data_IF_644646162625
#
_entry.id   IF_644646162625
#
_cell.length_a   1.000
_cell.length_b   1.000
_cell.length_c   1.000
_cell.angle_alpha   90.00
_cell.angle_beta   90.00
_cell.angle_gamma   90.00
#
_symmetry.space_group_name_H-M   'P 1'
#
loop_
_entity.id
_entity.type
_entity.pdbx_description
1 polymer ?
#
# COMPACT_ATOMS: atom_id res chain seq x y z
N UNK A 1 -21.39 -5.97 59.06
CA UNK A 1 -20.25 -5.20 58.44
C UNK A 1 -20.20 -6.26 57.18
N UNK A 2 -19.72 -5.95 56.13
CA UNK A 2 -19.70 -6.92 54.94
C UNK A 2 -19.11 -7.89 54.49
N UNK A 3 -18.97 -9.18 53.80
CA UNK A 3 -18.35 -9.95 53.22
C UNK A 3 -17.43 -9.33 52.09
N UNK A 4 -16.28 -9.40 52.11
CA UNK A 4 -15.09 -9.22 50.87
C UNK A 4 -15.33 -10.50 49.71
N UNK A 5 -16.03 -10.08 49.26
CA UNK A 5 -15.88 -10.72 47.78
C UNK A 5 -14.77 -10.80 46.85
N UNK A 6 -13.56 -11.38 47.11
CA UNK A 6 -12.60 -11.51 46.23
C UNK A 6 -13.32 -12.22 44.85
N UNK A 7 -13.69 -11.35 43.83
CA UNK A 7 -13.60 -11.10 42.53
C UNK A 7 -12.50 -11.60 41.72
N UNK A 8 -11.83 -12.84 41.55
CA UNK A 8 -11.30 -12.85 40.60
C UNK A 8 -11.04 -12.46 39.34
N UNK A 9 -10.09 -11.74 39.17
CA UNK A 9 -10.42 -10.70 37.44
C UNK A 9 -9.63 -11.78 36.61
N UNK A 10 -10.03 -12.39 36.17
CA UNK A 10 -9.95 -13.08 34.68
C UNK A 10 -9.06 -12.42 34.22
N UNK A 11 -7.78 -12.65 33.87
CA UNK A 11 -6.87 -11.75 32.99
C UNK A 11 -7.55 -12.52 31.48
N UNK A 12 -8.66 -11.78 30.66
CA UNK A 12 -8.57 -11.86 29.36
C UNK A 12 -7.46 -11.73 28.48
N UNK A 13 -6.39 -13.37 28.17
CA UNK A 13 -5.38 -13.35 27.41
C UNK A 13 -5.43 -12.18 26.17
N UNK A 14 -4.82 -11.10 25.79
CA UNK A 14 -5.36 -10.43 24.74
C UNK A 14 -4.81 -11.93 23.92
N UNK A 15 -5.64 -12.38 23.01
CA UNK A 15 -5.71 -12.82 21.54
C UNK A 15 -4.53 -12.02 21.14
N UNK A 16 -3.41 -12.65 20.58
CA UNK A 16 -2.20 -12.21 19.70
C UNK A 16 -3.39 -11.96 18.63
N UNK A 17 -3.28 -10.47 18.71
CA UNK A 17 -3.43 -9.51 17.89
C UNK A 17 -1.91 -9.60 16.79
N UNK A 18 -2.31 -10.05 15.13
CA UNK A 18 -1.19 -10.01 14.76
C UNK A 18 -0.81 -8.39 14.44
N UNK A 19 0.44 -7.91 14.72
CA UNK A 19 0.67 -6.48 14.35
C UNK A 19 0.37 -6.40 12.87
N UNK A 20 -0.40 -6.03 12.98
CA UNK A 20 -1.09 -5.31 11.24
C UNK A 20 0.88 -5.01 10.50
N UNK A 21 0.70 -5.10 9.29
CA UNK A 21 1.94 -4.31 8.56
C UNK A 21 1.42 -3.04 8.06
N UNK A 22 2.47 -2.43 8.44
CA UNK A 22 2.12 -0.97 7.66
C UNK A 22 2.51 -0.96 6.22
N UNK A 23 1.45 -0.28 5.40
CA UNK A 23 2.08 -0.25 3.89
C UNK A 23 1.72 1.22 3.48
N UNK A 24 2.97 1.54 2.82
CA UNK A 24 3.12 2.90 1.97
C UNK A 24 3.12 2.80 0.71
N UNK A 25 2.41 3.49 0.06
CA UNK A 25 2.20 3.47 -0.99
C UNK A 25 2.65 5.01 -1.89
N UNK A 26 3.75 5.55 -2.70
CA UNK A 26 4.34 6.60 -2.86
C UNK A 26 4.20 6.73 -4.81
N UNK A 27 3.88 7.64 -5.12
CA UNK A 27 4.19 8.01 -6.40
C UNK A 27 5.05 9.69 -7.02
N UNK A 28 6.31 9.18 -7.54
CA UNK A 28 7.14 10.32 -7.92
C UNK A 28 7.13 10.31 -9.28
N UNK A 29 7.90 11.63 -9.97
CA UNK A 29 7.80 11.41 -11.06
C UNK A 29 8.04 12.94 -11.41
N UNK A 30 8.18 13.30 -13.03
CA UNK A 30 8.42 15.05 -13.23
C UNK A 30 6.76 14.96 -13.85
N UNK A 31 5.91 14.43 -14.12
CA UNK A 31 4.83 15.23 -13.90
C UNK A 31 3.84 15.33 -13.11
N UNK A 32 3.64 16.66 -12.73
CA UNK A 32 3.17 17.57 -11.57
C UNK A 32 1.77 17.48 -11.23
N UNK A 33 0.92 16.91 -12.02
CA UNK A 33 -0.27 17.01 -11.86
C UNK A 33 -1.21 15.79 -13.10
N UNK A 34 -2.20 15.33 -12.80
CA UNK A 34 -3.08 14.50 -14.32
C UNK A 34 -2.40 13.09 -14.04
N UNK A 35 -2.08 12.55 -12.90
CA UNK A 35 -1.65 10.98 -12.64
C UNK A 35 -2.75 10.37 -11.64
N UNK A 36 -3.13 9.50 -12.96
CA UNK A 36 -4.17 8.14 -12.54
C UNK A 36 -3.59 7.31 -11.83
N UNK A 37 -3.76 7.37 -10.35
CA UNK A 37 -3.37 6.40 -9.41
C UNK A 37 -4.69 5.47 -9.11
N UNK A 38 -4.17 4.25 -9.31
CA UNK A 38 -5.12 3.03 -8.66
C UNK A 38 -4.14 1.84 -7.94
N UNK A 39 -4.99 1.36 -6.45
CA UNK A 39 -4.51 0.67 -6.06
C UNK A 39 -5.81 -0.73 -5.31
N UNK A 40 -5.78 -1.85 -4.90
CA UNK A 40 -6.60 -2.23 -3.97
C UNK A 40 -5.76 -2.17 -2.45
N UNK A 41 -6.43 -1.40 -1.66
CA UNK A 41 -6.79 -1.54 -0.31
C UNK A 41 -6.84 -2.74 0.67
N UNK A 42 -6.88 -2.70 2.26
CA UNK A 42 -6.83 -3.31 2.74
C UNK A 42 -8.60 -4.65 2.75
N UNK A 43 -8.85 -3.57 2.55
CA UNK A 43 -10.63 -3.73 2.66
C UNK A 43 -11.07 -4.48 1.30
N UNK A 44 -10.12 -5.15 -0.16
CA UNK A 44 -10.00 -5.58 -1.32
C UNK A 44 -10.56 -4.56 -2.19
N UNK A 45 -11.30 -3.15 -2.24
CA UNK A 45 -11.82 -2.21 -2.45
C UNK A 45 -10.86 -1.75 -3.52
N UNK A 46 -10.76 -1.71 -5.13
CA UNK A 46 -10.06 -0.48 -5.89
C UNK A 46 -10.27 0.84 -5.89
N UNK A 47 -9.47 1.92 -5.77
CA UNK A 47 -9.27 3.29 -5.45
C UNK A 47 -8.53 3.79 -6.45
N UNK A 48 -10.02 4.44 -7.33
CA UNK A 48 -9.02 5.03 -8.71
C UNK A 48 -9.07 6.60 -8.38
N UNK A 49 -8.23 7.45 -8.64
CA UNK A 49 -7.90 8.93 -8.43
C UNK A 49 -6.91 9.71 -9.59
N UNK A 50 -7.27 10.77 -9.56
CA UNK A 50 -6.27 11.64 -10.36
C UNK A 50 -5.56 12.37 -10.01
N UNK A 51 -3.86 12.38 -9.28
CA UNK A 51 -3.18 13.00 -8.17
C UNK A 51 -1.57 14.17 -9.25
N UNK A 52 -1.56 15.10 -8.12
CA UNK A 52 -0.22 15.34 -8.29
C UNK A 52 1.15 14.86 -7.92
N UNK A 53 1.70 14.62 -8.43
CA UNK A 53 3.13 14.02 -7.48
C UNK A 53 3.84 15.19 -7.34
N UNK A 54 4.69 15.29 -6.04
CA UNK A 54 4.73 13.98 -5.06
C UNK A 54 3.32 13.34 -4.60
N UNK A 55 2.82 12.14 -4.50
CA UNK A 55 2.03 11.18 -3.60
C UNK A 55 1.95 10.29 -2.64
N UNK A 56 1.26 10.56 -1.87
CA UNK A 56 1.45 9.00 -0.88
C UNK A 56 0.12 9.01 -0.54
N UNK A 57 0.32 7.42 -0.07
CA UNK A 57 -1.12 7.20 0.93
C UNK A 57 -0.24 5.83 1.84
N UNK A 58 -1.05 5.85 3.49
CA UNK A 58 -0.58 4.47 3.98
C UNK A 58 -1.84 4.19 4.58
N UNK A 59 -1.29 2.60 5.08
CA UNK A 59 -2.48 1.66 5.42
C UNK A 59 -2.00 0.82 6.34
N UNK A 60 -2.69 0.15 7.66
CA UNK A 60 -2.65 -0.70 8.12
C UNK A 60 -2.78 -2.40 7.71
N UNK A 61 -2.18 -3.13 7.17
CA UNK A 61 -2.64 -4.18 6.57
C UNK A 61 -2.64 -5.88 7.25
N UNK A 62 -3.59 -6.12 7.46
CA UNK A 62 -3.74 -7.70 8.28
C UNK A 62 -3.16 -8.86 7.70
N UNK A 63 -3.11 -8.38 6.22
CA UNK A 63 -3.00 -9.53 5.08
C UNK A 63 -3.51 -10.96 4.67
N UNK A 64 -5.27 -10.43 5.25
CA UNK A 64 -5.86 -11.24 4.86
C UNK A 64 -6.42 -11.57 3.26
N UNK A 65 -5.33 -10.55 2.01
CA UNK A 65 -5.12 -10.84 0.81
C UNK A 65 -3.70 -11.55 0.58
N UNK A 66 -3.76 -12.23 -0.83
CA UNK A 66 -2.71 -12.57 -0.94
C UNK A 66 -1.93 -11.42 -2.09
N UNK A 67 -2.28 -10.56 -2.58
CA UNK A 67 -1.34 -9.47 -3.74
C UNK A 67 -2.46 -8.30 -2.86
N UNK A 68 -1.14 -6.87 -3.16
CA UNK A 68 -1.48 -5.65 -3.27
C UNK A 68 -1.19 -5.16 -4.55
N UNK A 69 -1.56 -4.38 -5.35
CA UNK A 69 -1.34 -3.97 -6.66
C UNK A 69 -1.26 -2.76 -6.82
N UNK A 70 -0.86 -1.78 -7.10
CA UNK A 70 -0.31 -0.22 -6.59
C UNK A 70 -0.19 0.00 -8.23
N UNK A 71 -0.76 0.85 -9.21
CA UNK A 71 0.24 2.07 -10.27
C UNK A 71 -0.25 3.19 -10.59
N UNK A 72 0.71 3.52 -10.92
CA UNK A 72 0.51 5.55 -11.05
C UNK A 72 0.99 5.42 -12.84
N UNK A 73 -0.11 5.94 -13.58
CA UNK A 73 0.23 6.03 -15.19
C UNK A 73 -0.47 7.88 -15.03
N UNK A 74 0.01 8.31 -16.34
CA UNK A 74 -0.17 9.74 -16.96
C UNK A 74 -0.55 9.29 -18.23
N UNK A 75 -1.99 10.02 -18.26
CA UNK A 75 -2.44 10.00 -19.79
C UNK A 75 -1.74 10.88 -20.91
N UNK A 76 -2.16 10.32 -22.05
CA UNK A 76 -1.54 11.13 -23.14
C UNK A 76 -0.07 10.59 -23.81
N UNK A 77 0.52 11.74 -24.44
CA UNK A 77 2.09 11.28 -25.10
C UNK A 77 3.09 12.03 -24.42
N UNK A 78 2.61 13.22 -23.54
CA UNK A 78 3.65 14.11 -22.84
C UNK A 78 4.86 13.31 -22.25
N UNK A 79 5.92 13.64 -22.68
CA UNK A 79 7.60 13.49 -22.19
C UNK A 79 7.14 13.36 -20.76
N UNK A 80 7.72 12.05 -19.36
CA UNK A 80 8.07 12.40 -18.51
C UNK A 80 8.03 10.90 -17.84
N UNK A 81 8.20 10.78 -16.38
CA UNK A 81 8.08 9.27 -15.82
C UNK A 81 7.37 9.38 -14.38
N UNK A 82 6.79 8.15 -14.23
CA UNK A 82 6.32 7.95 -12.94
C UNK A 82 6.91 6.85 -12.28
N UNK A 83 6.89 7.08 -11.10
CA UNK A 83 7.92 5.49 -10.15
C UNK A 83 6.66 5.68 -9.20
N UNK A 84 6.33 4.26 -9.22
CA UNK A 84 5.92 3.86 -8.30
C UNK A 84 6.75 3.17 -7.39
N UNK A 85 6.50 2.90 -5.82
CA UNK A 85 7.49 2.33 -4.45
C UNK A 85 6.03 1.98 -3.24
N UNK A 86 6.95 0.94 -2.82
CA UNK A 86 5.34 0.49 -2.29
C UNK A 86 6.72 0.58 -1.02
N UNK A 87 6.78 1.04 0.51
CA UNK A 87 6.88 0.26 1.17
C UNK A 87 6.11 -0.54 2.50
N UNK A 88 7.07 -1.56 3.23
CA UNK A 88 6.40 -2.37 4.11
C UNK A 88 7.19 -2.35 5.52
N UNK A 89 6.95 -1.28 6.44
CA UNK A 89 7.46 -1.28 7.59
C UNK A 89 8.29 -0.18 7.81
N UNK A 90 7.97 0.94 6.62
CA UNK A 90 9.27 1.58 6.52
C UNK A 90 10.33 1.56 5.47
N UNK A 91 10.41 -0.27 5.06
CA UNK A 91 11.34 -0.51 3.95
C UNK A 91 10.77 -0.60 3.05
N UNK A 92 11.65 0.07 1.73
CA UNK A 92 11.16 -0.49 0.17
C UNK A 92 11.09 -1.45 -0.03
N UNK A 93 9.91 -2.26 -0.32
CA UNK A 93 9.98 -3.32 -0.88
C UNK A 93 9.78 -3.64 -2.42
N UNK A 94 9.16 -2.81 -2.74
CA UNK A 94 8.99 -2.84 -4.53
C UNK A 94 9.65 -1.00 -4.79
N UNK A 95 10.28 -1.03 -6.24
CA UNK A 95 10.13 0.39 -6.94
C UNK A 95 10.05 0.39 -8.05
N UNK A 96 9.59 0.94 -9.29
CA UNK A 96 9.16 0.81 -10.44
C UNK A 96 8.84 2.15 -11.18
N UNK A 97 9.73 2.16 -11.94
CA UNK A 97 9.54 3.42 -12.83
C UNK A 97 9.21 3.10 -14.34
N UNK A 98 8.72 3.68 -14.83
CA UNK A 98 7.53 3.96 -16.04
C UNK A 98 7.96 5.53 -16.77
N UNK A 99 8.77 5.37 -17.94
CA UNK A 99 8.57 6.52 -18.46
C UNK A 99 7.87 6.43 -19.84
N UNK A 100 7.66 7.90 -20.44
CA UNK A 100 6.68 7.91 -21.50
C UNK A 100 7.61 8.59 -22.50
N UNK A 101 7.37 9.23 -23.57
CA UNK A 101 6.15 8.26 -24.12
C UNK A 101 6.88 6.72 -24.23
N UNK A 102 6.20 5.74 -24.30
CA UNK A 102 6.47 4.50 -24.18
C UNK A 102 5.39 3.52 -24.58
N UNK A 103 4.78 4.19 -25.64
CA UNK A 103 3.26 3.40 -26.30
C UNK A 103 2.25 3.80 -24.84
N UNK A 104 1.23 5.04 -24.58
CA UNK A 104 0.38 5.17 -24.03
C UNK A 104 -0.24 3.62 -23.61
N UNK A 105 -0.20 3.23 -22.30
CA UNK A 105 -1.02 2.43 -22.00
C UNK A 105 -0.38 1.19 -20.76
N UNK A 106 0.96 1.68 -20.59
CA UNK A 106 1.53 0.69 -18.99
C UNK A 106 1.97 2.07 -18.02
N UNK A 107 1.22 2.17 -17.43
CA UNK A 107 1.87 3.27 -16.58
C UNK A 107 2.82 2.27 -15.48
N UNK A 108 3.29 2.38 -14.22
CA UNK A 108 4.41 1.97 -13.14
C UNK A 108 3.56 1.84 -12.12
N UNK A 109 3.51 -0.49 -12.44
CA UNK A 109 2.82 -1.28 -11.94
C UNK A 109 3.62 -1.46 -10.41
N UNK A 110 3.09 -1.79 -9.48
CA UNK A 110 4.34 -2.31 -8.78
C UNK A 110 3.18 -3.59 -7.76
N UNK A 111 3.81 -4.32 -7.69
CA UNK A 111 2.62 -5.50 -7.38
C UNK A 111 3.69 -5.99 -5.68
N UNK A 112 2.97 -6.02 -4.63
CA UNK A 112 3.62 -7.01 -3.30
C UNK A 112 2.46 -7.74 -3.27
N UNK A 113 3.40 -9.11 -3.20
CA UNK A 113 3.10 -10.15 -2.74
C UNK A 113 3.19 -10.94 -1.18
N UNK A 114 2.58 -11.27 -1.05
CA UNK A 114 2.54 -12.04 0.77
C UNK A 114 3.38 -13.11 0.61
N UNK A 115 4.18 -13.20 0.53
CA UNK A 115 5.07 -14.93 0.53
C UNK A 115 5.44 -15.15 1.96
N UNK A 116 4.89 -16.34 2.96
CA UNK A 116 5.44 -16.83 4.17
C UNK A 116 4.35 -15.61 4.94
N UNK A 117 6.21 -15.45 5.90
CA UNK A 117 6.17 -14.40 6.50
C UNK A 117 6.59 -13.10 6.27
N UNK A 118 6.53 -12.81 5.37
CA UNK A 118 6.99 -11.34 4.87
C UNK A 118 6.36 -11.27 3.30
N UNK A 119 6.95 -10.32 2.46
CA UNK A 119 6.06 -9.51 1.66
C UNK A 119 7.38 -9.53 0.07
N UNK A 120 7.24 -9.66 -1.03
CA UNK A 120 7.79 -9.69 -2.01
C UNK A 120 7.11 -8.57 -3.07
N UNK A 121 7.84 -7.94 -3.81
CA UNK A 121 7.64 -7.14 -5.06
C UNK A 121 8.26 -7.83 -6.26
N UNK A 122 7.23 -7.36 -7.10
CA UNK A 122 7.39 -7.43 -8.86
C UNK A 122 7.32 -6.32 -9.30
#
# INVERSE_FOLDING_TARGET
>A
MGAALCAGLQLSAPGTAFAATSIEFELSGTFGEGVMVGYNGPDGGYAVDTVGLPWSTSFDYDGDGQSLVFSGSHPGDDPGSVTCRVKVNGRVAVSRTDNAPRTAGHGAVCHLIRSGSGYVGN
#
